data_IF_752262595509
#
_entry.id   IF_752262595509
#
_cell.length_a   1.000
_cell.length_b   1.000
_cell.length_c   1.000
_cell.angle_alpha   90.00
_cell.angle_beta   90.00
_cell.angle_gamma   90.00
#
_symmetry.space_group_name_H-M   'P 1'
#
loop_
_entity.id
_entity.type
_entity.pdbx_description
1 polymer ?
#
# COMPACT_ATOMS: atom_id res chain seq x y z
N UNK A 1 10.95 -19.38 10.33
CA UNK A 1 10.94 -20.31 8.97
C UNK A 1 11.92 -19.83 7.90
N UNK A 2 12.51 -20.47 7.69
CA UNK A 2 13.81 -20.06 6.60
C UNK A 2 12.86 -20.22 5.80
N UNK A 3 12.66 -19.15 4.39
CA UNK A 3 12.00 -19.06 3.16
C UNK A 3 11.89 -19.84 2.23
N UNK A 4 12.91 -20.81 2.42
CA UNK A 4 12.99 -22.40 1.70
C UNK A 4 12.09 -23.24 2.22
N UNK A 5 11.85 -23.22 3.97
CA UNK A 5 11.13 -24.44 4.07
C UNK A 5 9.80 -23.49 4.39
N UNK A 6 9.29 -22.47 4.20
CA UNK A 6 7.99 -21.72 3.54
C UNK A 6 7.67 -22.54 2.19
N UNK A 7 8.45 -22.23 1.37
CA UNK A 7 7.87 -22.78 -0.01
C UNK A 7 7.78 -24.25 -0.13
N UNK A 8 8.58 -24.84 0.13
CA UNK A 8 8.49 -26.52 0.57
C UNK A 8 7.28 -26.50 1.10
N UNK A 9 6.79 -25.87 1.91
CA UNK A 9 5.50 -26.04 2.59
C UNK A 9 4.11 -25.74 1.93
N UNK A 10 4.50 -25.15 1.38
CA UNK A 10 3.25 -24.17 0.43
C UNK A 10 2.98 -25.21 -1.00
N UNK A 11 4.40 -25.73 -1.24
CA UNK A 11 4.26 -26.77 -2.74
C UNK A 11 3.48 -28.21 -2.21
N UNK A 12 3.98 -28.46 -0.86
CA UNK A 12 3.29 -29.48 -0.61
C UNK A 12 2.24 -29.58 -0.13
N UNK A 13 1.03 -28.64 -0.15
CA UNK A 13 -0.15 -28.49 0.19
C UNK A 13 -0.97 -28.48 -0.77
N UNK A 14 -1.84 -29.48 -1.02
CA UNK A 14 -2.87 -29.63 -2.10
C UNK A 14 -3.99 -28.72 -2.44
N UNK A 15 -3.78 -27.98 -1.54
CA UNK A 15 -5.46 -26.64 -1.53
C UNK A 15 -4.85 -25.41 -2.10
N UNK A 16 -3.13 -25.16 -2.54
CA UNK A 16 -3.46 -24.41 -3.30
C UNK A 16 -3.49 -24.54 -4.53
N UNK A 17 -4.05 -23.34 -4.79
CA UNK A 17 -4.46 -23.27 -6.41
C UNK A 17 -3.45 -23.47 -7.38
N UNK A 18 -3.41 -24.36 -8.56
CA UNK A 18 -2.78 -25.08 -9.67
C UNK A 18 -1.84 -23.69 -9.99
N UNK A 19 -2.89 -22.70 -10.41
CA UNK A 19 -2.50 -21.15 -11.11
C UNK A 19 -1.35 -20.49 -9.83
N UNK A 20 -1.16 -20.55 -8.41
CA UNK A 20 -0.32 -20.25 -7.78
C UNK A 20 0.70 -21.15 -7.66
N UNK A 21 0.66 -22.57 -7.74
CA UNK A 21 2.15 -23.14 -7.51
C UNK A 21 2.99 -22.79 -8.56
N UNK A 22 2.63 -22.86 -9.92
CA UNK A 22 4.16 -21.53 -10.74
C UNK A 22 4.49 -20.61 -10.65
N UNK A 23 3.96 -19.89 -9.70
CA UNK A 23 4.45 -18.61 -8.97
C UNK A 23 5.56 -19.52 -8.40
N UNK A 24 5.16 -20.00 -7.17
CA UNK A 24 6.03 -20.27 -5.93
C UNK A 24 7.14 -21.57 -6.22
N UNK A 25 7.12 -22.21 -7.68
CA UNK A 25 8.00 -22.64 -7.98
C UNK A 25 9.21 -21.67 -8.45
N UNK A 26 8.59 -20.87 -9.02
CA UNK A 26 9.52 -19.70 -9.85
C UNK A 26 10.28 -19.05 -8.95
N UNK A 27 9.11 -18.92 -7.79
CA UNK A 27 10.02 -17.83 -6.30
C UNK A 27 11.10 -18.99 -5.89
N UNK A 28 11.27 -20.29 -5.85
CA UNK A 28 12.27 -20.78 -5.36
C UNK A 28 13.38 -21.12 -6.43
N UNK A 29 13.19 -21.14 -7.65
CA UNK A 29 14.18 -21.36 -8.96
C UNK A 29 15.06 -19.85 -9.00
N UNK A 30 14.19 -18.52 -8.76
CA UNK A 30 14.69 -17.19 -8.86
C UNK A 30 15.44 -16.80 -7.28
N UNK A 31 14.96 -17.47 -6.30
CA UNK A 31 15.73 -17.15 -5.36
C UNK A 31 17.20 -17.98 -5.15
N UNK A 32 17.10 -19.03 -5.78
CA UNK A 32 18.06 -20.19 -5.98
C UNK A 32 19.28 -19.84 -6.28
N UNK A 33 18.67 -19.23 -7.82
CA UNK A 33 20.24 -18.26 -8.94
C UNK A 33 20.20 -16.94 -8.28
N UNK A 34 19.55 -16.33 -7.30
CA UNK A 34 19.83 -15.06 -6.68
C UNK A 34 19.61 -13.84 -7.79
N UNK A 35 18.47 -14.15 -8.60
CA UNK A 35 18.07 -13.24 -9.28
C UNK A 35 16.83 -12.48 -8.56
N UNK A 36 17.32 -11.30 -7.42
CA UNK A 36 16.29 -10.81 -7.01
C UNK A 36 15.48 -9.19 -7.67
N UNK A 37 16.08 -9.06 -9.03
CA UNK A 37 14.80 -8.22 -9.29
C UNK A 37 13.86 -9.06 -10.05
N UNK A 38 13.93 -10.40 -10.98
CA UNK A 38 12.69 -10.57 -11.28
C UNK A 38 12.25 -11.73 -10.42
N UNK A 39 12.97 -11.99 -9.30
CA UNK A 39 11.97 -12.75 -8.11
C UNK A 39 11.22 -11.64 -7.47
N UNK A 40 11.69 -10.17 -7.50
CA UNK A 40 10.57 -8.84 -7.10
C UNK A 40 9.79 -8.80 -7.94
N UNK A 41 9.72 -8.82 -9.35
CA UNK A 41 8.39 -8.69 -10.15
C UNK A 41 7.94 -10.19 -9.94
N UNK A 42 8.06 -10.72 -9.96
CA UNK A 42 7.47 -12.28 -9.78
C UNK A 42 6.41 -12.36 -8.43
N UNK A 43 7.00 -11.62 -7.38
CA UNK A 43 6.23 -10.99 -6.31
C UNK A 43 5.25 -10.32 -6.12
N UNK A 44 5.35 -9.13 -7.53
CA UNK A 44 4.77 -8.00 -7.58
C UNK A 44 3.31 -8.61 -8.68
N UNK A 45 4.00 -9.57 -9.43
CA UNK A 45 2.91 -10.33 -10.21
C UNK A 45 1.39 -11.04 -9.02
N UNK A 46 2.63 -11.67 -8.56
CA UNK A 46 1.77 -12.96 -7.34
C UNK A 46 0.86 -11.94 -6.16
N UNK A 47 1.20 -10.93 -6.02
CA UNK A 47 0.38 -9.99 -5.08
C UNK A 47 -0.95 -9.28 -5.95
N UNK A 48 -1.19 -9.46 -6.76
CA UNK A 48 -2.01 -9.01 -8.21
C UNK A 48 -2.81 -9.88 -8.43
N UNK A 49 -2.53 -10.77 -9.02
CA UNK A 49 -3.22 -12.11 -8.95
C UNK A 49 -4.35 -12.21 -8.26
N UNK A 50 -6.04 -12.59 -9.39
CA UNK A 50 -7.15 -12.48 -8.17
C UNK A 50 -6.89 -14.08 -7.45
N UNK A 51 -6.34 -15.10 -7.54
CA UNK A 51 -5.85 -16.47 -6.81
C UNK A 51 -5.75 -16.20 -5.33
N UNK A 52 -4.33 -15.04 -5.76
CA UNK A 52 -3.67 -14.97 -4.24
C UNK A 52 -4.44 -13.97 -3.13
N UNK A 53 -5.34 -13.49 -3.71
CA UNK A 53 -6.34 -12.53 -2.75
C UNK A 53 -6.71 -13.09 -1.54
N UNK A 54 -6.70 -14.57 -1.52
CA UNK A 54 -7.51 -15.32 -0.25
C UNK A 54 -6.54 -15.19 1.18
N UNK A 55 -7.13 -14.72 2.04
CA UNK A 55 -6.67 -14.44 3.13
C UNK A 55 -5.85 -15.91 3.98
N UNK A 56 -4.82 -15.84 4.79
CA UNK A 56 -4.10 -14.78 4.78
C UNK A 56 -2.82 -15.17 3.96
N UNK A 57 -2.88 -15.39 2.83
CA UNK A 57 -2.03 -15.99 1.84
C UNK A 57 -1.05 -14.36 1.51
N UNK A 58 -1.00 -13.18 1.25
CA UNK A 58 0.18 -12.19 1.09
C UNK A 58 0.87 -11.96 3.20
N UNK A 59 0.01 -11.81 4.02
CA UNK A 59 0.49 -12.01 5.21
C UNK A 59 1.43 -13.46 5.06
N UNK A 60 1.47 -14.54 5.22
CA UNK A 60 2.43 -15.26 5.02
C UNK A 60 3.39 -15.55 4.30
N UNK A 61 3.15 -14.83 2.85
CA UNK A 61 4.17 -14.87 2.29
C UNK A 61 5.34 -13.59 2.50
N UNK A 62 4.40 -12.72 3.17
CA UNK A 62 5.14 -11.47 3.38
C UNK A 62 5.86 -11.79 4.37
N UNK A 63 5.35 -12.57 5.51
CA UNK A 63 6.34 -12.61 6.90
C UNK A 63 7.48 -13.83 6.61
N UNK A 64 7.04 -14.71 6.27
CA UNK A 64 8.04 -15.58 5.44
C UNK A 64 8.73 -15.78 5.08
N UNK A 65 8.27 -15.22 3.38
CA UNK A 65 9.57 -15.02 2.41
C UNK A 65 9.96 -13.99 1.91
N UNK A 66 9.06 -12.78 2.18
CA UNK A 66 9.98 -11.88 0.98
C UNK A 66 10.35 -10.88 2.12
N UNK A 67 10.28 -10.82 3.37
CA UNK A 67 11.21 -10.40 4.48
C UNK A 67 12.74 -10.98 4.45
N UNK A 68 12.56 -12.24 4.37
CA UNK A 68 13.89 -12.93 3.89
C UNK A 68 15.12 -12.61 2.74
N UNK A 69 14.70 -11.72 1.94
CA UNK A 69 15.31 -10.90 0.78
C UNK A 69 15.13 -9.33 0.52
N UNK A 70 14.18 -8.94 1.88
CA UNK A 70 14.19 -7.58 1.59
C UNK A 70 15.35 -6.52 1.43
N UNK A 71 15.94 -6.68 2.06
CA UNK A 71 17.49 -6.07 1.85
C UNK A 71 17.98 -6.28 0.04
N UNK A 72 17.26 -6.51 -0.43
CA UNK A 72 17.87 -6.76 -2.20
C UNK A 72 16.59 -6.10 -3.04
N UNK A 73 15.24 -5.37 -2.71
CA UNK A 73 14.22 -4.93 -2.81
C UNK A 73 14.64 -4.09 -2.85
N UNK A 74 14.15 -2.79 -3.68
CA UNK A 74 13.59 -1.35 -3.58
C UNK A 74 12.89 -0.94 -2.53
N UNK A 75 13.08 -0.22 -1.14
CA UNK A 75 12.36 0.43 0.05
C UNK A 75 11.51 0.46 -0.76
N UNK A 76 11.25 1.63 -1.15
CA UNK A 76 9.44 1.99 -2.15
C UNK A 76 8.96 1.20 -2.47
N UNK A 77 9.30 0.21 -3.59
CA UNK A 77 8.47 -1.11 -3.54
C UNK A 77 8.24 -2.18 -2.42
N UNK A 78 9.32 -2.58 -1.94
CA UNK A 78 9.24 -3.37 -0.91
C UNK A 78 7.88 -2.66 0.36
N UNK A 79 8.20 -1.22 0.62
CA UNK A 79 6.77 -0.49 1.57
C UNK A 79 5.42 -0.71 0.22
N UNK A 80 5.62 -0.93 -0.80
CA UNK A 80 4.10 -0.88 -1.82
C UNK A 80 3.69 -2.07 -1.82
N UNK A 81 4.57 -3.54 -1.46
CA UNK A 81 4.06 -4.81 -1.36
C UNK A 81 3.72 -4.42 0.56
N UNK A 82 4.35 -4.22 0.93
CA UNK A 82 3.62 -4.07 2.28
C UNK A 82 2.08 -3.37 2.86
N UNK A 83 1.69 -2.52 1.73
CA UNK A 83 0.85 -1.79 1.78
C UNK A 83 -0.65 -2.74 0.65
N UNK A 84 -0.12 -3.89 -0.04
CA UNK A 84 -0.54 -4.20 -0.91
C UNK A 84 -1.29 -5.92 0.18
N UNK A 85 -0.39 -6.10 1.39
CA UNK A 85 -0.63 -7.25 2.34
C UNK A 85 -1.39 -6.43 3.61
N UNK A 86 -1.16 -5.46 3.31
CA UNK A 86 -1.97 -4.47 4.73
C UNK A 86 -3.29 -4.77 4.69
N UNK A 87 -4.04 -4.99 3.21
CA UNK A 87 -5.02 -5.38 3.16
C UNK A 87 -5.44 -6.35 3.37
N UNK A 88 -5.51 -7.40 3.43
CA UNK A 88 -5.61 -8.42 3.58
C UNK A 88 -5.77 -8.96 4.82
N UNK A 89 -5.19 -8.03 6.66
CA UNK A 89 -6.07 -8.20 7.57
C UNK A 89 -7.05 -7.77 7.52
N UNK A 90 -8.02 -8.71 8.73
CA UNK A 90 -9.10 -9.09 8.92
C UNK A 90 -9.67 -7.79 9.70
N UNK A 91 -8.60 -7.12 10.92
CA UNK A 91 -9.18 -6.13 11.52
C UNK A 91 -8.01 -4.57 11.03
N UNK A 92 -8.69 -3.53 11.00
CA UNK A 92 -7.96 -2.78 10.72
C UNK A 92 -6.91 -2.35 11.55
N UNK A 93 -7.06 -2.24 13.14
CA UNK A 93 -5.96 -2.48 14.12
C UNK A 93 -4.94 -3.00 13.52
N UNK A 94 -5.18 -4.46 13.47
CA UNK A 94 -4.00 -5.47 13.17
C UNK A 94 -3.14 -4.78 11.38
N UNK A 95 -3.67 -3.86 10.78
CA UNK A 95 -3.46 -4.13 9.36
C UNK A 95 -2.88 -2.33 10.13
N UNK A 96 -3.09 -1.70 10.93
CA UNK A 96 -2.57 -0.71 11.54
C UNK A 96 -1.19 -0.79 12.08
N UNK A 97 -0.96 -1.97 13.37
CA UNK A 97 0.39 -1.97 13.88
C UNK A 97 1.34 -2.37 12.98
N UNK A 98 0.18 -3.75 11.77
CA UNK A 98 1.90 -4.04 10.74
C UNK A 98 2.46 -2.72 9.97
N UNK A 99 1.30 -1.75 9.53
CA UNK A 99 2.09 -0.77 8.72
C UNK A 99 2.88 -0.01 9.56
N UNK A 100 2.65 0.11 10.64
CA UNK A 100 3.59 0.93 11.98
C UNK A 100 4.77 0.57 12.07
N UNK A 101 4.73 -0.71 12.06
CA UNK A 101 5.86 -1.60 12.15
C UNK A 101 6.92 -1.09 11.14
N UNK A 102 6.36 -1.52 9.56
CA UNK A 102 7.60 -1.10 9.00
C UNK A 102 7.74 0.59 8.41
N UNK A 103 6.95 1.67 9.01
CA UNK A 103 6.98 2.62 9.11
C UNK A 103 8.53 2.79 10.02
N UNK A 104 8.33 2.24 10.85
CA UNK A 104 9.63 1.96 12.15
C UNK A 104 10.75 1.90 11.33
N UNK A 105 10.63 0.74 10.42
CA UNK A 105 11.76 0.16 10.05
C UNK A 105 12.46 1.23 8.29
N UNK A 106 11.45 2.20 8.57
CA UNK A 106 11.90 2.64 7.23
C UNK A 106 12.32 3.97 7.33
N UNK A 107 12.43 4.68 8.95
CA UNK A 107 12.30 6.37 9.67
C UNK A 107 13.93 6.15 9.39
N UNK A 108 14.39 6.09 8.09
CA UNK A 108 15.59 6.64 8.12
C UNK A 108 16.11 7.55 6.53
N UNK A 109 16.76 8.34 6.59
CA UNK A 109 17.27 9.43 5.53
C UNK A 109 17.41 9.06 4.23
N UNK A 110 17.46 8.10 3.51
CA UNK A 110 17.93 7.18 2.11
C UNK A 110 16.54 6.51 2.21
N UNK A 111 15.44 6.41 3.21
CA UNK A 111 13.90 5.46 3.10
C UNK A 111 12.79 6.17 3.12
N UNK A 112 12.80 8.02 3.30
CA UNK A 112 12.08 9.00 3.75
C UNK A 112 10.58 8.24 3.19
N UNK A 113 11.09 8.30 1.44
CA UNK A 113 10.11 8.71 0.53
C UNK A 113 8.97 6.88 0.63
N UNK A 114 9.86 5.78 1.37
CA UNK A 114 8.83 4.95 1.49
C UNK A 114 8.11 4.51 3.14
N UNK A 115 8.89 5.50 3.86
CA UNK A 115 8.48 6.16 5.35
C UNK A 115 7.33 6.55 5.15
N UNK A 116 7.31 8.02 4.56
CA UNK A 116 5.99 8.55 4.03
C UNK A 116 4.81 8.22 3.66
N UNK A 117 4.92 7.09 2.73
CA UNK A 117 3.95 6.13 2.05
C UNK A 117 3.64 5.27 3.10
N UNK A 118 3.66 4.68 3.77
CA UNK A 118 3.64 3.65 5.24
C UNK A 118 3.32 3.97 6.13
N UNK A 119 3.70 5.33 6.58
CA UNK A 119 3.22 6.42 7.21
C UNK A 119 1.53 6.94 6.66
N UNK A 120 1.66 7.01 5.98
CA UNK A 120 0.27 7.68 5.37
C UNK A 120 -1.00 6.71 5.27
N UNK A 121 -0.46 5.64 4.24
CA UNK A 121 -1.12 4.36 4.96
C UNK A 121 -1.84 3.63 6.10
N UNK A 122 -0.82 4.09 7.08
CA UNK A 122 -1.06 3.69 8.40
C UNK A 122 -1.87 4.84 8.87
N UNK A 123 -1.71 6.29 8.49
CA UNK A 123 -3.29 6.92 9.04
C UNK A 123 -4.28 6.75 8.34
N UNK A 124 -4.78 6.08 7.14
CA UNK A 124 -5.80 5.57 6.28
C UNK A 124 -6.67 4.62 7.53
N UNK A 125 -5.90 4.05 7.97
CA UNK A 125 -6.28 2.82 9.63
C UNK A 125 -6.71 3.48 10.15
N UNK A 126 -6.05 4.72 10.66
CA UNK A 126 -6.42 5.30 12.05
C UNK A 126 -7.87 6.13 11.31
N UNK A 127 -7.64 7.02 10.48
CA UNK A 127 -8.70 7.82 10.11
C UNK A 127 -10.18 6.21 9.59
N UNK A 128 -10.23 4.95 9.40
CA UNK A 128 -10.96 4.36 9.90
C UNK A 128 -11.28 3.71 10.85
N UNK A 129 -10.49 3.95 12.35
CA UNK A 129 -10.77 3.51 13.39
C UNK A 129 -11.18 4.96 13.97
N UNK A 130 -11.39 5.82 13.26
CA UNK A 130 -12.11 7.43 13.95
C UNK A 130 -10.61 8.08 14.54
N UNK A 131 -9.76 7.79 14.66
CA UNK A 131 -8.40 8.33 14.60
C UNK A 131 -8.18 9.73 13.81
N UNK A 132 -9.11 10.54 14.01
CA UNK A 132 -9.02 11.88 13.64
C UNK A 132 -7.87 12.64 13.85
N UNK A 133 -7.41 12.68 15.15
CA UNK A 133 -6.14 13.81 15.59
C UNK A 133 -4.80 13.04 15.16
N UNK A 134 -4.46 11.37 15.35
CA UNK A 134 -3.66 10.53 14.86
C UNK A 134 -3.59 11.06 13.44
N UNK A 135 -4.49 10.69 12.76
CA UNK A 135 -4.66 10.91 10.86
C UNK A 135 -3.54 12.55 10.58
N UNK A 136 -4.78 13.79 11.29
CA UNK A 136 -3.84 15.10 11.34
C UNK A 136 -2.23 15.13 11.32
N UNK A 137 -1.64 14.09 12.44
CA UNK A 137 -1.09 14.61 12.98
C UNK A 137 0.06 13.95 12.13
N UNK A 138 -0.07 12.56 11.63
CA UNK A 138 0.38 11.93 10.31
C UNK A 138 0.08 13.28 9.08
N UNK A 139 -0.25 13.08 8.65
CA UNK A 139 -0.88 14.37 7.49
C UNK A 139 0.37 15.69 8.27
N UNK A 140 0.55 16.29 8.70
CA UNK A 140 1.35 17.54 8.89
C UNK A 140 2.81 16.92 9.18
N UNK A 141 3.41 15.74 9.47
CA UNK A 141 4.65 15.01 9.50
C UNK A 141 5.08 15.06 7.97
N UNK A 142 3.80 14.05 6.95
CA UNK A 142 4.14 13.82 6.29
C UNK A 142 4.56 14.77 5.26
N UNK A 143 3.41 16.18 5.20
CA UNK A 143 3.76 17.38 4.62
C UNK A 143 5.30 18.03 4.19
N UNK A 144 5.90 17.86 5.65
CA UNK A 144 6.88 18.82 5.66
C UNK A 144 7.94 17.67 5.32
N UNK A 145 7.84 16.66 5.00
CA UNK A 145 8.73 15.43 4.96
C UNK A 145 8.81 15.79 2.87
N UNK A 146 7.76 15.64 2.66
CA UNK A 146 7.45 15.56 1.21
C UNK A 146 7.69 17.23 0.73
N UNK A 147 8.01 18.56 1.47
CA UNK A 147 8.54 19.82 1.12
C UNK A 147 9.87 19.79 1.36
N UNK A 148 10.67 18.93 1.93
CA UNK A 148 12.05 18.73 1.65
C UNK A 148 12.57 17.43 0.55
N UNK A 149 11.87 16.76 -0.49
CA UNK A 149 12.00 16.29 -1.44
C UNK A 149 12.41 17.27 -2.79
N UNK A 150 13.44 16.73 -3.13
CA UNK A 150 13.63 17.40 -4.52
C UNK A 150 12.67 16.71 -5.51
N UNK A 151 12.42 15.51 -5.73
CA UNK A 151 11.51 14.77 -6.70
C UNK A 151 11.04 13.49 -5.71
N UNK A 152 9.93 13.19 -5.97
CA UNK A 152 8.95 12.47 -5.38
C UNK A 152 8.21 11.51 -5.83
N UNK A 153 8.32 9.43 -6.42
CA UNK A 153 7.36 8.72 -7.34
C UNK A 153 6.07 9.06 -7.03
N UNK A 154 5.23 9.38 -7.65
CA UNK A 154 3.79 9.39 -7.94
C UNK A 154 2.84 8.45 -6.72
N UNK A 155 3.50 7.32 -6.67
CA UNK A 155 2.87 6.35 -5.39
C UNK A 155 2.76 6.98 -4.18
N UNK A 156 3.61 7.70 -3.83
CA UNK A 156 3.86 8.55 -2.82
C UNK A 156 2.98 9.69 -2.46
N UNK A 157 2.98 10.58 -3.64
CA UNK A 157 1.75 11.54 -3.81
C UNK A 157 0.14 10.96 -3.77
N UNK A 158 0.23 10.46 -4.68
CA UNK A 158 -1.18 9.71 -4.85
C UNK A 158 -1.74 8.97 -3.43
N UNK A 159 -0.88 8.72 -2.57
CA UNK A 159 -1.41 7.91 -0.81
C UNK A 159 -1.74 9.41 -0.24
N UNK A 160 -0.42 10.07 0.16
CA UNK A 160 -0.87 11.40 1.03
C UNK A 160 -1.78 11.82 0.50
N UNK A 161 -2.43 12.52 -0.93
CA UNK A 161 -3.23 12.75 -1.41
C UNK A 161 -4.77 12.39 -1.11
N UNK A 162 -4.63 11.18 -1.56
CA UNK A 162 -5.97 10.19 -0.98
C UNK A 162 -6.35 10.39 0.49
N UNK A 163 -5.43 10.19 1.14
CA UNK A 163 -5.61 10.21 2.65
C UNK A 163 -5.92 11.65 3.26
N UNK A 164 -5.60 12.16 2.99
CA UNK A 164 -5.84 14.10 3.31
C UNK A 164 -6.75 14.09 2.56
N UNK A 165 -7.41 13.74 1.44
CA UNK A 165 -9.02 14.08 0.90
C UNK A 165 -10.13 12.96 1.91
N UNK A 166 -9.30 12.16 1.90
CA UNK A 166 -10.53 11.12 2.61
C UNK A 166 -10.44 11.83 4.37
N UNK A 167 -9.96 12.60 4.53
CA UNK A 167 -9.47 12.81 6.26
C UNK A 167 -10.54 13.90 6.64
N UNK A 168 -10.75 14.93 4.85
CA UNK A 168 -11.80 16.30 5.12
C UNK A 168 -12.52 16.20 4.48
N UNK A 169 -13.45 14.69 3.78
CA UNK A 169 -14.18 14.18 3.68
C UNK A 169 -15.34 13.98 4.87
N UNK A 170 -14.26 12.77 5.99
CA UNK A 170 -14.80 12.41 6.96
C UNK A 170 -15.23 14.16 7.64
N UNK A 171 -14.93 15.00 7.91
CA UNK A 171 -15.10 16.56 8.39
C UNK A 171 -15.84 17.36 7.26
N UNK A 172 -16.37 16.50 6.62
CA UNK A 172 -17.16 17.60 5.40
C UNK A 172 -16.82 18.74 5.23
N UNK A 173 -15.26 18.86 4.99
CA UNK A 173 -14.47 20.15 4.48
C UNK A 173 -14.11 19.83 2.90
N UNK A 174 -15.36 20.38 2.45
CA UNK A 174 -15.95 19.98 0.85
C UNK A 174 -14.60 20.97 0.10
N UNK A 175 -14.31 22.11 0.07
CA UNK A 175 -13.42 22.59 -0.70
C UNK A 175 -11.79 21.92 -0.65
N UNK A 176 -11.57 21.68 0.80
CA UNK A 176 -10.24 20.83 0.59
C UNK A 176 -10.10 19.33 0.17
N UNK A 177 -11.28 18.45 0.40
CA UNK A 177 -11.71 17.25 -0.41
C UNK A 177 -11.55 17.27 -1.73
N UNK A 178 -12.01 18.27 -2.27
CA UNK A 178 -11.89 18.70 -4.04
C UNK A 178 -11.00 18.79 -4.49
N UNK A 179 -9.94 19.48 -3.59
CA UNK A 179 -8.44 19.76 -3.78
C UNK A 179 -7.70 18.83 -3.97
N UNK A 180 -7.76 17.64 -3.06
CA UNK A 180 -6.87 17.09 -2.33
C UNK A 180 -7.02 15.55 -3.06
N UNK A 181 -8.41 15.36 -3.59
CA UNK A 181 -9.09 14.09 -4.30
C UNK A 181 -8.89 14.40 -5.80
N UNK A 182 -8.71 15.71 -6.24
CA UNK A 182 -8.14 15.99 -7.63
C UNK A 182 -6.80 16.06 -7.80
N UNK A 183 -5.70 16.36 -6.91
CA UNK A 183 -4.60 15.90 -7.14
C UNK A 183 -4.15 14.43 -6.96
N UNK A 184 -4.54 13.57 -6.30
CA UNK A 184 -4.88 12.22 -6.21
C UNK A 184 -5.40 11.34 -7.37
N UNK A 185 -6.06 12.30 -8.42
CA UNK A 185 -6.62 11.64 -9.18
C UNK A 185 -5.70 12.09 -10.72
N UNK A 186 -5.05 12.88 -10.29
CA UNK A 186 -3.39 13.26 -11.34
C UNK A 186 -2.10 12.39 -11.28
N UNK A 187 -1.99 11.83 -9.84
CA UNK A 187 -0.72 11.23 -9.46
C UNK A 187 -1.57 9.49 -10.43
N UNK A 188 -2.90 8.77 -10.56
CA UNK A 188 -2.62 7.65 -10.80
C UNK A 188 -2.98 7.46 -12.01
N UNK A 189 -3.42 6.35 -12.82
CA UNK A 189 -4.19 5.84 -13.86
C UNK A 189 -5.54 5.37 -13.97
N UNK A 190 -6.31 6.07 -13.94
CA UNK A 190 -7.79 6.14 -13.18
C UNK A 190 -8.69 4.70 -13.40
N UNK A 191 -8.22 4.37 -14.79
CA UNK A 191 -8.71 3.14 -15.62
C UNK A 191 -8.19 1.96 -15.26
N UNK A 192 -6.88 2.06 -14.48
CA UNK A 192 -6.18 0.73 -14.51
C UNK A 192 -6.19 0.81 -12.87
N UNK A 193 -6.14 1.36 -11.76
CA UNK A 193 -6.06 1.41 -10.60
C UNK A 193 -7.59 1.92 -9.53
N UNK A 194 -8.69 1.91 -10.47
CA UNK A 194 -10.30 2.20 -9.57
C UNK A 194 -11.32 1.15 -10.52
N UNK A 195 -11.53 0.71 -10.16
CA UNK A 195 -12.89 0.20 -10.22
C UNK A 195 -13.53 0.54 -11.19
N UNK A 196 -15.02 0.93 -11.82
CA UNK A 196 -16.00 1.12 -12.81
C UNK A 196 -16.69 1.83 -11.17
N UNK A 197 -17.63 0.94 -10.18
CA UNK A 197 -17.83 1.10 -9.47
C UNK A 197 -17.25 2.59 -8.47
N UNK A 198 -15.56 3.01 -8.29
CA UNK A 198 -15.34 3.63 -7.35
C UNK A 198 -14.80 4.67 -8.39
N UNK A 199 -14.78 4.83 -9.61
CA UNK A 199 -14.98 5.63 -10.48
C UNK A 199 -16.30 6.87 -10.68
N UNK A 200 -17.09 6.06 -10.66
CA UNK A 200 -18.78 6.56 -10.32
C UNK A 200 -18.65 7.08 -8.91
N UNK A 201 -18.37 6.24 -7.71
CA UNK A 201 -18.55 7.45 -6.67
C UNK A 201 -17.64 8.35 -6.24
N UNK A 202 -16.33 8.41 -7.10
CA UNK A 202 -15.19 9.58 -7.01
C UNK A 202 -16.00 10.88 -7.91
N UNK A 203 -16.37 10.53 -8.81
CA UNK A 203 -17.35 11.54 -9.89
C UNK A 203 -18.37 11.92 -8.82
N UNK A 204 -19.22 11.44 -8.43
CA UNK A 204 -20.45 11.67 -7.74
C UNK A 204 -19.75 12.56 -6.39
N UNK A 205 -18.74 12.13 -5.59
CA UNK A 205 -18.29 12.82 -4.51
C UNK A 205 -17.92 14.02 -4.52
N UNK A 206 -17.38 14.38 -5.96
CA UNK A 206 -16.66 15.17 -6.21
C UNK A 206 -17.38 16.32 -7.40
N UNK A 207 -18.27 15.97 -7.66
CA UNK A 207 -19.63 17.20 -7.85
C UNK A 207 -20.41 17.31 -6.89
N UNK A 208 -20.85 17.19 -5.65
CA UNK A 208 -21.02 17.40 -4.37
C UNK A 208 -20.54 18.15 -3.76
N UNK A 209 -18.77 18.19 -3.65
CA UNK A 209 -18.18 18.88 -3.35
C UNK A 209 -17.57 20.17 -4.09
N UNK A 210 -17.88 20.18 -5.47
CA UNK A 210 -17.57 21.48 -6.23
C UNK A 210 -19.06 22.36 -5.96
N UNK A 211 -20.09 21.85 -5.74
CA UNK A 211 -21.28 22.38 -5.20
C UNK A 211 -21.44 23.29 -4.03
N UNK A 212 -20.82 22.44 -3.05
CA UNK A 212 -20.70 23.06 -1.04
C UNK A 212 -19.67 23.72 -1.23
N UNK A 213 -18.37 23.29 -1.46
CA UNK A 213 -17.34 23.77 -1.41
C UNK A 213 -17.66 25.89 -2.05
N UNK A 214 -17.59 26.34 -0.39
CA UNK A 214 -17.44 27.69 -0.48
C UNK A 214 -16.26 28.50 -1.57
N UNK A 215 -15.37 28.26 -2.21
CA UNK A 215 -14.21 28.48 -2.49
C UNK A 215 -13.51 27.39 -2.97
N UNK A 216 -13.27 27.00 -4.09
CA UNK A 216 -12.71 26.07 -5.19
C UNK A 216 -11.85 26.86 -6.12
#
# INVERSE_FOLDING_TARGET
>A
MDGRDYLTSVLSDDHVPQELRAYYESFRELRDQRLWYQLTLQVESFLRHPASQERPRHIDLYEHFIRTFARHINHLVLASMGVIVSRQYEHASDALAFLQRLATETDQPETQDAHVLLSMEAAHFQLLLGDLSGTRAAMDRCAKLLDSFDAVEPVVHASFYRVCGNYHKAKAEYADYYRNYFLFLACIHVDAEMSKAEQVQCAHDLSISALLGDTI
#
